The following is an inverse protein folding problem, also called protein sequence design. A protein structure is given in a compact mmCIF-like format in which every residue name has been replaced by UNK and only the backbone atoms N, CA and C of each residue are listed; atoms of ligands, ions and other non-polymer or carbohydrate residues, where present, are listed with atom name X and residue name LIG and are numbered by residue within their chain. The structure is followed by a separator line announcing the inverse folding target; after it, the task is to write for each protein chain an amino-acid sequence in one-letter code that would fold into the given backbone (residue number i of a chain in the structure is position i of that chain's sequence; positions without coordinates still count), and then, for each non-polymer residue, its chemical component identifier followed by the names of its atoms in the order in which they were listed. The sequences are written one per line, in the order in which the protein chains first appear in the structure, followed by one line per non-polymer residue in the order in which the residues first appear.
data_IF_527965278004
#
_entry.id   IF_527965278004
#
_cell.length_a   1.000
_cell.length_b   1.000
_cell.length_c   1.000
_cell.angle_alpha   90.00
_cell.angle_beta   90.00
_cell.angle_gamma   90.00
#
_symmetry.space_group_name_H-M   'P 1'
#
loop_
_entity.id
_entity.type
_entity.pdbx_description
1 polymer ?
#
# COMPACT_ATOMS: atom_id res chain seq x y z
N UNK A 1 21.51 28.81 1.32
CA UNK A 1 20.85 29.79 1.49
C UNK A 1 19.35 29.28 1.26
N UNK A 2 18.26 29.38 1.82
CA UNK A 2 17.09 28.63 1.23
C UNK A 2 16.71 30.05 -0.03
N UNK A 3 15.94 29.54 -1.47
CA UNK A 3 15.09 30.27 -2.74
C UNK A 3 14.53 31.11 -1.83
N UNK A 4 13.51 30.42 -0.91
CA UNK A 4 12.21 31.38 -0.33
C UNK A 4 13.13 32.01 1.07
N UNK A 5 12.71 33.62 0.98
CA UNK A 5 13.32 34.35 2.34
C UNK A 5 12.21 34.64 3.35
N UNK A 6 10.95 34.54 2.19
CA UNK A 6 9.46 34.65 3.47
C UNK A 6 9.32 33.22 4.41
N UNK A 7 9.08 33.53 5.57
CA UNK A 7 8.56 32.25 6.58
C UNK A 7 7.17 32.53 6.27
N UNK A 8 6.55 32.47 5.94
CA UNK A 8 4.82 32.15 5.02
C UNK A 8 5.17 31.57 3.96
N UNK A 9 5.81 31.57 3.45
CA UNK A 9 5.96 31.27 1.90
C UNK A 9 6.60 29.89 2.15
N UNK A 10 7.87 29.63 2.82
CA UNK A 10 8.08 28.69 3.84
C UNK A 10 7.35 27.83 4.49
N UNK A 11 6.33 28.16 5.32
CA UNK A 11 5.44 27.11 5.77
C UNK A 11 4.51 26.47 4.85
N UNK A 12 3.67 27.02 3.74
CA UNK A 12 2.72 27.15 2.83
C UNK A 12 3.50 25.93 1.77
N UNK A 13 4.82 26.00 1.35
CA UNK A 13 5.82 25.04 0.95
C UNK A 13 5.74 23.74 1.52
N UNK A 14 6.64 24.07 2.66
CA UNK A 14 6.45 23.08 3.66
C UNK A 14 5.18 21.93 3.92
N UNK A 15 3.76 22.89 3.72
CA UNK A 15 2.53 21.73 3.67
C UNK A 15 2.18 21.48 2.65
N UNK A 16 2.63 21.49 1.67
CA UNK A 16 2.41 21.26 0.26
C UNK A 16 3.45 19.91 -0.24
N UNK A 17 4.68 20.28 -0.09
CA UNK A 17 5.94 19.16 -0.65
C UNK A 17 6.29 18.27 0.96
N UNK A 18 5.98 18.44 2.09
CA UNK A 18 6.09 17.66 3.13
C UNK A 18 5.55 16.75 3.01
N UNK A 19 5.68 15.35 3.26
CA UNK A 19 4.98 14.22 2.88
C UNK A 19 4.65 13.48 3.88
N UNK A 20 3.75 13.12 4.79
CA UNK A 20 3.76 11.95 5.83
C UNK A 20 3.33 10.65 5.05
N UNK A 21 3.38 9.74 5.77
CA UNK A 21 2.45 8.51 6.10
C UNK A 21 1.19 8.04 6.18
N UNK A 22 0.45 8.06 5.75
CA UNK A 22 -1.18 8.41 6.36
C UNK A 22 -1.35 6.50 6.44
N UNK A 23 -0.81 5.39 6.48
CA UNK A 23 -1.11 3.98 6.62
C UNK A 23 -1.98 4.23 8.33
N UNK A 24 -2.06 4.83 9.15
CA UNK A 24 -2.58 4.70 10.49
C UNK A 24 -2.13 4.35 11.65
N UNK A 25 -0.90 3.36 11.19
CA UNK A 25 -0.15 2.69 12.39
C UNK A 25 0.88 3.13 12.22
N UNK A 26 1.55 2.99 13.24
CA UNK A 26 3.14 3.41 13.55
C UNK A 26 4.16 3.73 13.06
N UNK A 27 5.22 3.72 12.92
CA UNK A 27 6.13 4.14 11.57
C UNK A 27 7.14 2.81 11.91
N UNK A 28 7.05 2.06 13.28
CA UNK A 28 7.21 1.07 13.29
C UNK A 28 6.65 -0.25 12.88
N UNK A 29 5.50 -0.38 13.01
CA UNK A 29 4.57 -1.18 12.58
C UNK A 29 3.92 -1.12 11.02
N UNK A 30 4.09 0.16 10.45
CA UNK A 30 4.34 0.12 9.14
C UNK A 30 5.50 -0.03 8.43
N UNK A 31 6.80 -0.04 8.59
CA UNK A 31 8.00 -0.89 8.13
C UNK A 31 7.97 -2.17 8.26
N UNK A 32 6.94 -2.56 9.34
CA UNK A 32 7.14 -4.53 9.45
C UNK A 32 6.50 -4.92 8.77
N UNK A 33 5.16 -3.97 9.17
CA UNK A 33 3.51 -4.99 7.74
C UNK A 33 3.90 -4.87 6.28
N UNK A 34 4.86 -3.75 6.03
CA UNK A 34 4.94 -3.59 4.59
C UNK A 34 5.76 -4.84 4.33
N UNK A 35 6.76 -5.46 4.78
CA UNK A 35 7.38 -6.54 4.39
C UNK A 35 7.12 -8.32 4.76
N UNK A 36 5.56 -7.82 5.80
CA UNK A 36 5.29 -9.04 6.26
C UNK A 36 3.97 -9.26 4.98
N UNK A 37 3.06 -8.16 4.50
CA UNK A 37 2.61 -8.36 3.53
C UNK A 37 3.11 -8.98 2.36
N UNK A 38 4.16 -8.13 1.63
CA UNK A 38 4.83 -9.06 0.70
C UNK A 38 4.95 -10.14 0.85
N UNK A 39 5.89 -10.74 1.94
CA UNK A 39 6.33 -12.02 2.25
C UNK A 39 5.39 -12.74 1.81
N UNK A 40 4.15 -12.44 2.56
CA UNK A 40 2.52 -13.30 2.42
C UNK A 40 1.94 -13.08 0.96
N UNK A 41 1.94 -12.32 0.34
CA UNK A 41 1.79 -12.78 -1.00
C UNK A 41 2.39 -12.99 -1.77
N UNK A 42 3.94 -13.54 -1.97
CA UNK A 42 4.77 -14.33 -2.54
C UNK A 42 4.47 -15.73 -1.71
N UNK A 43 4.31 -15.92 -0.91
CA UNK A 43 4.02 -17.47 0.10
C UNK A 43 2.27 -18.05 -0.49
N UNK A 44 1.51 -16.93 -0.71
CA UNK A 44 0.25 -17.22 -1.12
C UNK A 44 0.71 -17.72 -3.08
N UNK A 45 0.90 -16.86 -3.19
CA UNK A 45 1.61 -17.25 -4.21
C UNK A 45 2.15 -19.11 -4.80
N UNK A 46 3.07 -18.69 -3.92
CA UNK A 46 4.11 -20.01 -3.84
C UNK A 46 2.78 -21.50 -3.62
N UNK A 47 1.89 -21.32 -3.04
CA UNK A 47 1.44 -22.34 -2.16
C UNK A 47 0.25 -22.50 -3.39
N UNK A 48 -0.48 -21.65 -3.78
CA UNK A 48 -0.73 -21.94 -5.29
C UNK A 48 -0.40 -22.35 -6.33
N UNK A 49 0.45 -22.49 -6.85
CA UNK A 49 1.60 -22.78 -7.75
C UNK A 49 1.78 -24.50 -7.66
N UNK A 50 2.37 -24.75 -6.11
CA UNK A 50 1.98 -25.96 -5.46
C UNK A 50 1.18 -27.18 -6.04
N UNK A 51 -0.07 -26.31 -6.06
CA UNK A 51 -1.55 -27.19 -6.66
C UNK A 51 -1.21 -27.82 -8.18
N UNK A 52 -0.01 -27.69 -9.02
CA UNK A 52 0.43 -27.96 -10.11
C UNK A 52 1.12 -29.41 -9.84
N UNK A 53 1.90 -29.62 -8.84
CA UNK A 53 2.66 -30.92 -8.41
C UNK A 53 1.16 -32.13 -8.39
N UNK A 54 0.18 -31.61 -8.62
CA UNK A 54 -0.81 -33.01 -8.41
C UNK A 54 -0.53 -33.55 -10.15
N UNK A 55 -0.77 -32.66 -10.84
CA UNK A 55 -0.65 -32.65 -12.39
C UNK A 55 0.90 -34.25 -12.61
N UNK A 56 1.98 -34.27 -11.97
CA UNK A 56 3.20 -34.94 -11.77
C UNK A 56 2.61 -36.40 -11.32
N UNK A 57 1.74 -36.55 -10.55
CA UNK A 57 1.25 -37.51 -10.23
C UNK A 57 0.15 -38.59 -10.57
N UNK A 58 -0.49 -37.55 -11.93
CA UNK A 58 -1.53 -38.38 -12.55
C UNK A 58 -1.39 -38.91 -13.73
N UNK A 59 -1.70 -39.86 -14.43
CA UNK A 59 -1.89 -39.60 -15.97
C UNK A 59 -2.30 -38.08 -16.57
N UNK A 60 -1.41 -38.17 -17.64
CA UNK A 60 -2.20 -36.98 -18.22
C UNK A 60 -3.73 -36.36 -18.60
N UNK A 61 -3.85 -35.90 -18.47
CA UNK A 61 -5.49 -35.18 -18.48
C UNK A 61 -5.73 -33.23 -18.70
N UNK A 62 -5.98 -33.40 -19.86
CA UNK A 62 -6.17 -32.33 -20.38
C UNK A 62 -7.06 -31.20 -19.67
N UNK A 63 -8.26 -31.95 -19.67
CA UNK A 63 -9.40 -31.09 -18.84
C UNK A 63 -9.30 -31.16 -17.73
N UNK A 64 -8.83 -31.66 -16.82
CA UNK A 64 -7.88 -31.39 -15.44
C UNK A 64 -7.30 -30.46 -15.12
N UNK A 65 -5.58 -30.60 -16.02
CA UNK A 65 -5.03 -29.59 -16.19
C UNK A 65 -5.62 -28.11 -16.42
N UNK A 66 -6.15 -27.73 -17.63
CA UNK A 66 -6.94 -26.93 -17.84
C UNK A 66 -7.58 -25.89 -17.07
N UNK A 67 -8.67 -27.06 -16.23
CA UNK A 67 -9.48 -26.48 -14.82
C UNK A 67 -8.43 -26.06 -13.56
N UNK A 68 -7.18 -26.71 -13.23
CA UNK A 68 -5.95 -26.35 -11.96
C UNK A 68 -5.48 -25.08 -12.73
N UNK A 69 -5.73 -24.85 -13.86
CA UNK A 69 -4.98 -23.17 -14.48
C UNK A 69 -5.42 -22.66 -14.37
N UNK A 70 -6.94 -22.75 -14.54
CA UNK A 70 -7.86 -22.04 -14.18
C UNK A 70 -8.15 -21.39 -12.84
N UNK A 71 -8.64 -22.38 -11.96
CA UNK A 71 -8.54 -22.37 -10.41
C UNK A 71 -7.38 -21.05 -9.87
N UNK A 72 -6.25 -22.05 -10.34
CA UNK A 72 -4.97 -21.04 -9.69
C UNK A 72 -4.87 -19.67 -10.50
N UNK A 73 -4.82 -19.57 -11.64
CA UNK A 73 -4.89 -17.74 -12.25
C UNK A 73 -6.11 -17.00 -11.27
N UNK A 74 -7.34 -17.70 -11.31
CA UNK A 74 -8.96 -17.06 -10.53
C UNK A 74 -8.28 -17.07 -9.27
N UNK A 75 -7.65 -17.61 -8.70
CA UNK A 75 -7.20 -17.07 -6.69
C UNK A 75 -6.16 -16.32 -6.95
N UNK A 76 -5.18 -16.54 -8.12
CA UNK A 76 -3.83 -15.33 -7.85
C UNK A 76 -4.65 -13.87 -8.02
N UNK A 77 -5.07 -14.23 -8.90
CA UNK A 77 -6.33 -12.17 -9.15
C UNK A 77 -6.43 -11.94 -8.41
N UNK A 78 -7.44 -12.54 -7.47
CA UNK A 78 -8.25 -12.16 -6.19
C UNK A 78 -7.54 -11.91 -5.03
N UNK A 79 -6.29 -12.80 -4.81
CA UNK A 79 -5.28 -12.24 -3.69
C UNK A 79 -4.31 -11.54 -4.45
N UNK A 80 -3.79 -10.99 -5.35
CA UNK A 80 -3.44 -9.47 -6.27
C UNK A 80 -4.33 -8.56 -5.42
N UNK A 81 -5.53 -8.20 -6.24
CA UNK A 81 -6.18 -7.49 -5.77
C UNK A 81 -6.34 -7.17 -4.61
N UNK A 82 -6.34 -7.77 -3.40
CA UNK A 82 -6.34 -8.14 -1.80
C UNK A 82 -5.92 -8.16 -1.37
N UNK A 83 -4.05 -8.16 -2.07
CA UNK A 83 -2.89 -7.73 -1.52
C UNK A 83 -2.47 -6.42 -0.84
N UNK A 84 -1.19 -6.47 -0.45
CA UNK A 84 -0.45 -5.25 0.17
C UNK A 84 -0.66 -3.82 -1.26
N UNK A 85 -0.65 -2.94 -0.88
CA UNK A 85 -1.07 -1.67 -1.56
C UNK A 85 -0.29 -0.57 -1.34
N UNK A 86 0.82 0.02 -1.95
CA UNK A 86 1.31 1.01 -0.86
C UNK A 86 0.66 2.09 -2.03
N UNK A 87 0.51 3.34 -0.98
CA UNK A 87 -0.47 4.60 -1.40
C UNK A 87 0.66 5.19 -0.93
N UNK A 88 0.90 6.15 -1.82
CA UNK A 88 2.00 7.11 -1.62
C UNK A 88 1.29 7.99 -0.58
N UNK A 89 2.19 8.84 0.08
CA UNK A 89 2.38 9.94 1.17
C UNK A 89 1.28 11.17 0.63
N UNK A 90 0.60 11.30 2.16
CA UNK A 90 0.15 12.54 1.86
C UNK A 90 0.94 13.77 2.21
N UNK A 91 0.37 15.55 0.84
CA UNK A 91 1.28 16.44 2.04
C UNK A 91 0.64 16.74 3.20
N UNK A 92 1.88 17.33 4.15
CA UNK A 92 1.33 17.79 5.75
C UNK A 92 0.33 18.02 5.71
N UNK A 93 -0.07 19.58 5.13
CA UNK A 93 -1.39 20.36 4.83
C UNK A 93 -2.63 19.53 4.90
N UNK A 94 -2.86 17.91 3.97
CA UNK A 94 -3.75 17.27 4.37
C UNK A 94 -3.76 16.51 5.27
N UNK A 95 -2.38 15.75 5.70
CA UNK A 95 -2.15 14.91 6.66
C UNK A 95 -2.70 15.43 8.52
N UNK A 96 -2.28 16.74 8.59
CA UNK A 96 -2.73 18.04 9.76
C UNK A 96 -4.89 18.14 9.28
N UNK A 97 -4.98 18.22 8.30
CA UNK A 97 -6.47 18.66 8.11
C UNK A 97 -7.01 16.74 9.20
N UNK A 98 -7.05 16.25 8.93
CA UNK A 98 -7.64 14.75 9.42
C UNK A 98 -7.47 14.75 10.65
N UNK A 99 -6.83 15.68 11.64
CA UNK A 99 -6.58 15.34 13.29
C UNK A 99 -7.14 16.65 13.37
N UNK A 100 -8.16 17.06 13.90
CA UNK A 100 -8.73 18.42 15.03
C UNK A 100 -7.44 19.32 14.78
N UNK A 101 -6.92 19.92 14.30
CA UNK A 101 -6.57 21.28 14.41
C UNK A 101 -6.92 22.34 13.17
N UNK A 102 -8.19 22.41 13.06
CA UNK A 102 -8.70 23.17 12.25
C UNK A 102 -8.91 24.58 12.94
N UNK A 103 -8.77 24.67 14.36
CA UNK A 103 -9.55 25.46 15.15
C UNK A 103 -8.33 26.44 15.60
N UNK A 104 -7.35 27.02 15.32
CA UNK A 104 -6.32 27.77 15.24
C UNK A 104 -5.89 29.00 13.85
N UNK A 105 -6.10 28.71 13.22
CA UNK A 105 -5.71 30.18 12.07
C UNK A 105 -6.32 31.00 11.16
N UNK A 106 -7.84 30.83 11.14
CA UNK A 106 -8.77 31.60 11.18
C UNK A 106 -9.25 32.71 11.78
N UNK A 107 -8.12 33.32 13.10
CA UNK A 107 -8.56 34.27 13.72
C UNK A 107 -8.02 35.32 13.73
N UNK A 108 -6.82 35.63 13.05
CA UNK A 108 -5.77 36.96 12.80
C UNK A 108 -5.77 37.68 11.35
N UNK A 109 -6.89 38.56 11.20
CA UNK A 109 -6.89 39.05 10.01
C UNK A 109 -8.52 40.21 10.12
N UNK A 110 -8.47 41.32 10.74
CA UNK A 110 -9.03 42.28 11.34
C UNK A 110 -8.13 43.36 11.66
#
# INVERSE_FOLDING_TARGET
MSKVKNPQEKKRKSYEKDCRNDYGENDKSSRKNIRKGKQRSSQLFRSSSKKLNVLNKRPFDEEFATELDSEIKSSEKLNRQKGFKKISDKPLGKYLSKGKYINKVSTFGG
#
